data_IF_611101269401
#
_entry.id   IF_611101269401
#
_cell.length_a   1.000
_cell.length_b   1.000
_cell.length_c   1.000
_cell.angle_alpha   90.00
_cell.angle_beta   90.00
_cell.angle_gamma   90.00
#
_symmetry.space_group_name_H-M   'P 1'
#
loop_
_entity.id
_entity.type
_entity.pdbx_description
1 polymer ?
#
# COMPACT_ATOMS: atom_id res chain seq x y z
N UNK A 1 23.08 -8.79 17.09
CA UNK A 1 21.92 -8.10 16.37
C UNK A 1 20.82 -8.44 15.95
N UNK A 2 19.87 -7.96 16.76
CA UNK A 2 18.45 -8.47 16.14
C UNK A 2 17.83 -7.57 14.82
N UNK A 3 17.55 -8.76 13.51
CA UNK A 3 17.55 -7.76 12.52
C UNK A 3 15.99 -6.89 13.05
N UNK A 4 16.88 -5.79 12.93
CA UNK A 4 15.16 -4.53 12.82
C UNK A 4 14.76 -4.65 11.34
N UNK A 5 13.77 -5.81 11.23
CA UNK A 5 12.88 -5.84 9.93
C UNK A 5 12.48 -4.73 9.85
N UNK A 6 12.91 -3.74 8.88
CA UNK A 6 12.41 -2.63 8.41
C UNK A 6 10.64 -2.28 7.95
N UNK A 7 9.93 -1.59 9.18
CA UNK A 7 8.68 -1.45 9.18
C UNK A 7 8.53 -1.39 7.76
N UNK A 8 9.13 -0.74 6.60
CA UNK A 8 8.65 -0.33 5.42
C UNK A 8 8.35 -1.59 4.61
N UNK A 9 9.12 -2.75 4.83
CA UNK A 9 9.26 -4.21 4.06
C UNK A 9 7.83 -5.13 4.84
N UNK A 10 7.43 -4.76 6.22
CA UNK A 10 5.89 -5.20 6.52
C UNK A 10 5.34 -4.10 5.74
N UNK A 11 5.11 -3.38 5.61
CA UNK A 11 4.05 -2.51 5.17
C UNK A 11 4.04 -2.88 3.80
N UNK A 12 5.33 -2.74 2.49
CA UNK A 12 5.03 -3.24 1.37
C UNK A 12 4.58 -4.68 0.93
N UNK A 13 4.53 -5.80 1.47
CA UNK A 13 4.03 -6.62 2.12
C UNK A 13 2.74 -7.12 2.15
N UNK A 14 2.23 -6.47 3.34
CA UNK A 14 0.78 -6.14 3.51
C UNK A 14 0.40 -5.41 2.08
N UNK A 15 0.80 -4.63 1.37
CA UNK A 15 -0.09 -3.61 0.29
C UNK A 15 0.35 -4.17 -1.10
N UNK A 16 1.29 -5.48 -0.75
CA UNK A 16 1.62 -5.87 -2.05
C UNK A 16 0.24 -7.07 -2.44
N UNK A 17 -0.20 -7.71 -0.78
CA UNK A 17 -1.17 -8.45 -0.83
C UNK A 17 -2.22 -8.36 -1.32
N UNK A 18 -2.91 -7.11 -0.71
CA UNK A 18 -4.33 -6.15 -0.33
C UNK A 18 -3.89 -5.70 -1.77
N UNK A 19 -2.87 -4.78 -2.53
CA UNK A 19 -2.83 -4.45 -4.12
C UNK A 19 -3.42 -5.24 -4.92
N UNK A 20 -2.37 -6.57 -4.90
CA UNK A 20 -2.79 -7.56 -5.66
C UNK A 20 -4.30 -7.68 -5.89
N UNK A 21 -5.15 -8.19 -4.93
CA UNK A 21 -6.44 -8.75 -5.34
C UNK A 21 -7.08 -7.15 -5.32
N UNK A 22 -6.88 -6.14 -4.91
CA UNK A 22 -7.58 -4.73 -5.76
C UNK A 22 -7.55 -4.73 -7.07
N UNK A 23 -6.19 -5.02 -7.79
CA UNK A 23 -6.23 -5.22 -8.80
C UNK A 23 -6.66 -5.76 -9.41
N UNK A 24 -6.77 -7.11 -9.43
CA UNK A 24 -7.49 -7.99 -9.93
C UNK A 24 -8.82 -7.77 -9.63
N UNK A 25 -9.70 -7.42 -8.93
CA UNK A 25 -10.85 -6.79 -8.68
C UNK A 25 -11.23 -5.88 -9.76
N UNK A 26 -10.60 -4.80 -10.14
CA UNK A 26 -10.77 -3.54 -10.85
C UNK A 26 -10.84 -3.55 -12.02
N UNK A 27 -12.28 -3.90 -12.59
CA UNK A 27 -13.06 -4.00 -13.80
C UNK A 27 -12.37 -2.86 -14.77
N UNK A 28 -11.92 -1.85 -14.43
CA UNK A 28 -11.38 -0.46 -15.12
C UNK A 28 -10.33 -0.16 -14.91
N UNK A 29 -9.82 0.15 -16.54
CA UNK A 29 -8.05 0.77 -16.36
C UNK A 29 -7.24 1.91 -15.60
N UNK A 30 -8.36 2.27 -15.79
CA UNK A 30 -8.50 3.70 -14.66
C UNK A 30 -8.00 3.77 -13.01
N UNK A 31 -8.84 2.25 -12.62
CA UNK A 31 -9.03 1.92 -10.83
C UNK A 31 -7.54 0.99 -11.26
N UNK A 32 -6.78 0.33 -12.08
CA UNK A 32 -5.66 -0.50 -11.72
C UNK A 32 -4.67 0.25 -11.86
N UNK A 33 -4.81 1.15 -12.64
CA UNK A 33 -3.58 2.25 -12.43
C UNK A 33 -3.34 3.31 -11.74
N UNK A 34 -4.49 3.34 -10.44
CA UNK A 34 -4.53 4.24 -9.71
C UNK A 34 -3.98 2.98 -8.40
N UNK A 35 -4.12 1.78 -8.56
CA UNK A 35 -4.14 0.37 -7.31
C UNK A 35 -2.58 0.39 -7.77
N UNK A 36 -1.96 0.33 -8.92
CA UNK A 36 -0.32 0.20 -9.28
C UNK A 36 0.32 1.35 -8.46
N UNK A 37 0.17 2.48 -8.91
CA UNK A 37 0.63 3.89 -9.26
C UNK A 37 0.41 4.45 -7.62
N UNK A 38 -0.39 3.96 -6.48
CA UNK A 38 0.01 4.70 -5.08
C UNK A 38 1.46 3.47 -4.48
N UNK A 39 1.73 2.61 -4.15
CA UNK A 39 2.51 2.24 -3.97
C UNK A 39 3.51 2.81 -4.48
N UNK A 40 3.87 3.23 -5.42
CA UNK A 40 5.36 3.49 -6.25
C UNK A 40 5.35 5.15 -5.72
N UNK A 41 4.56 5.93 -5.18
CA UNK A 41 3.84 7.31 -4.81
C UNK A 41 4.51 7.07 -3.29
N UNK A 42 4.08 6.24 -2.38
CA UNK A 42 4.21 5.71 -0.97
C UNK A 42 5.83 5.88 -0.88
N UNK A 43 6.61 4.82 -1.67
CA UNK A 43 8.24 4.96 -2.11
C UNK A 43 8.69 6.10 -2.43
N UNK A 44 8.53 6.61 -3.21
CA UNK A 44 8.68 7.93 -3.47
C UNK A 44 8.98 9.43 -2.51
N UNK A 45 7.50 9.17 -1.91
CA UNK A 45 7.28 10.25 -0.76
C UNK A 45 8.32 9.73 0.22
N UNK A 46 8.29 8.29 0.71
CA UNK A 46 9.41 8.15 1.78
C UNK A 46 10.97 8.45 1.56
N UNK A 47 11.17 8.37 0.25
CA UNK A 47 12.49 8.70 0.02
C UNK A 47 13.30 9.95 0.00
N UNK A 48 12.34 10.75 -0.13
CA UNK A 48 12.43 12.72 -0.11
C UNK A 48 12.57 12.84 1.05
N UNK A 49 12.18 12.38 2.31
CA UNK A 49 12.15 12.65 3.34
C UNK A 49 13.41 11.78 4.11
N UNK A 50 13.93 12.83 5.42
CA UNK A 50 15.48 12.54 6.46
C UNK A 50 14.69 10.81 6.89
N UNK A 51 15.77 10.39 7.05
CA UNK A 51 15.84 8.86 7.56
C UNK A 51 14.74 8.41 8.39
N UNK A 52 14.74 9.14 9.57
CA UNK A 52 13.55 8.75 10.56
C UNK A 52 11.86 9.62 9.86
N UNK A 53 12.34 10.38 9.38
CA UNK A 53 10.62 11.09 9.26
C UNK A 53 10.59 10.54 7.76
N UNK A 54 11.63 9.74 7.02
CA UNK A 54 10.74 9.25 5.84
C UNK A 54 9.94 7.42 5.71
N UNK A 55 10.69 7.06 7.16
CA UNK A 55 10.38 5.75 7.86
C UNK A 55 8.76 6.11 8.08
N UNK A 56 8.50 6.84 8.93
CA UNK A 56 6.94 7.43 9.48
C UNK A 56 5.74 7.92 8.33
N UNK A 57 6.90 8.55 7.05
CA UNK A 57 6.03 8.65 6.07
C UNK A 57 5.71 7.83 5.17
N UNK A 58 6.72 6.99 4.80
CA UNK A 58 5.87 5.42 4.27
C UNK A 58 5.16 4.49 5.30
N UNK A 59 5.47 4.85 6.46
CA UNK A 59 4.38 3.48 7.13
C UNK A 59 2.91 4.19 7.16
N UNK A 60 2.74 5.36 6.97
CA UNK A 60 1.38 6.26 7.11
C UNK A 60 0.95 5.68 5.93
N UNK A 61 2.22 5.99 4.67
CA UNK A 61 1.51 5.88 3.40
C UNK A 61 1.04 4.53 3.33
N UNK A 62 1.68 3.21 3.43
CA UNK A 62 1.33 2.01 3.35
C UNK A 62 0.02 1.25 4.17
N UNK A 63 -0.53 2.50 5.25
CA UNK A 63 -1.64 2.03 6.08
C UNK A 63 -2.66 2.41 4.98
N UNK A 64 -2.48 3.86 5.12
CA UNK A 64 -3.41 4.49 4.26
C UNK A 64 -4.31 3.69 2.56
N UNK A 65 -3.14 3.09 1.98
CA UNK A 65 -3.16 2.49 1.03
C UNK A 65 -3.65 0.94 1.17
N UNK A 66 -3.28 0.31 2.29
CA UNK A 66 -4.09 -0.54 2.70
C UNK A 66 -5.21 -0.47 2.62
N UNK A 67 -6.06 0.56 3.95
CA UNK A 67 -7.34 0.99 4.15
C UNK A 67 -8.02 0.96 2.88
N UNK A 68 -7.83 1.93 1.71
CA UNK A 68 -7.98 2.05 0.63
C UNK A 68 -8.30 0.91 -0.14
N UNK A 69 -7.40 -0.07 -0.01
CA UNK A 69 -7.84 -1.29 -1.01
C UNK A 69 -8.71 -2.27 0.05
N UNK A 70 -8.90 -1.91 0.92
CA UNK A 70 -10.16 -2.73 2.04
C UNK A 70 -11.01 -1.99 1.69
N UNK A 71 -11.62 -0.62 1.97
CA UNK A 71 -12.65 0.04 1.28
C UNK A 71 -13.19 -0.34 -0.25
N UNK A 72 -12.14 -0.42 -0.91
CA UNK A 72 -12.48 -0.59 -2.37
C UNK A 72 -12.70 -1.45 -2.73
N UNK A 73 -12.07 -2.96 -1.94
CA UNK A 73 -12.40 -4.60 -2.29
C UNK A 73 -14.33 -4.61 -1.63
N UNK A 74 -14.65 -4.05 -0.73
CA UNK A 74 -15.77 -4.28 0.14
C UNK A 74 -16.88 -3.03 -0.80
N UNK A 75 -16.54 -2.61 -1.38
CA UNK A 75 -17.04 -1.27 -2.74
C UNK A 75 -17.27 -2.29 -3.71
N UNK A 76 -16.77 -3.17 -4.20
CA UNK A 76 -17.00 -4.23 -5.35
C UNK A 76 -17.32 -5.69 -4.58
N UNK A 77 -18.22 -5.70 -3.70
CA UNK A 77 -18.77 -6.48 -2.74
C UNK A 77 -18.05 -7.76 -2.48
N UNK A 78 -16.73 -7.70 -2.29
CA UNK A 78 -16.00 -8.42 -1.54
C UNK A 78 -16.10 -8.29 -0.01
N UNK A 79 -16.59 -8.93 0.92
CA UNK A 79 -16.50 -9.59 2.00
C UNK A 79 -15.40 -9.97 2.56
N UNK A 80 -14.26 -9.42 2.58
CA UNK A 80 -13.11 -9.57 3.82
C UNK A 80 -13.79 -10.01 4.91
N UNK A 81 -14.04 -11.42 5.44
CA UNK A 81 -14.47 -11.94 6.50
C UNK A 81 -12.90 -12.04 7.53
#
# INVERSE_FOLDING_TARGET
MVPQIPYAAIGVGIAAIMGIWAFLVAETIKQRAVIAGAPLLIILAGSLFRPFAGQLVALIGWVLYGVGCIIFLRLNGLEIR
#
